data_IF_395956397173
#
_entry.id   IF_395956397173
#
_cell.length_a   1.000
_cell.length_b   1.000
_cell.length_c   1.000
_cell.angle_alpha   90.00
_cell.angle_beta   90.00
_cell.angle_gamma   90.00
#
_symmetry.space_group_name_H-M   'P 1'
#
loop_
_entity.id
_entity.type
_entity.pdbx_description
1 polymer ?
#
# COMPACT_ATOMS: atom_id res chain seq x y z
N UNK A 1 3.76 -22.82 -14.39
CA UNK A 1 5.20 -23.46 -13.86
C UNK A 1 5.16 -23.40 -12.76
N UNK A 2 6.10 -24.44 -12.55
CA UNK A 2 6.06 -25.00 -10.61
C UNK A 2 6.77 -23.40 -10.31
N UNK A 3 6.48 -22.94 -9.26
CA UNK A 3 6.67 -21.85 -8.04
C UNK A 3 8.15 -22.28 -7.96
N UNK A 4 9.07 -21.74 -8.02
CA UNK A 4 10.31 -22.12 -7.33
C UNK A 4 10.48 -21.62 -5.64
N UNK A 5 9.82 -20.81 -5.59
CA UNK A 5 9.58 -20.63 -3.94
C UNK A 5 9.41 -20.98 -2.96
N UNK A 6 10.38 -21.63 -1.87
CA UNK A 6 10.40 -22.54 -1.24
C UNK A 6 8.86 -22.15 -0.37
N UNK A 7 8.33 -23.21 0.08
CA UNK A 7 6.90 -23.07 1.00
C UNK A 7 7.03 -22.15 2.09
N UNK A 8 8.23 -22.83 2.58
CA UNK A 8 8.48 -22.39 4.61
C UNK A 8 8.48 -20.79 3.82
N UNK A 9 9.45 -20.40 3.56
CA UNK A 9 9.77 -18.82 2.80
C UNK A 9 8.67 -18.23 2.57
N UNK A 10 7.61 -18.89 1.99
CA UNK A 10 6.54 -18.17 1.22
C UNK A 10 5.43 -17.76 2.53
N UNK A 11 5.57 -18.97 3.37
CA UNK A 11 4.33 -19.14 4.58
C UNK A 11 5.12 -17.84 5.43
N UNK A 12 6.46 -17.92 5.83
CA UNK A 12 7.25 -17.10 6.32
C UNK A 12 7.05 -15.57 6.16
N UNK A 13 6.74 -14.97 5.04
CA UNK A 13 6.74 -13.63 4.37
C UNK A 13 5.21 -13.25 5.03
N UNK A 14 4.19 -14.65 4.34
CA UNK A 14 2.44 -14.35 4.35
C UNK A 14 1.99 -13.93 5.83
N UNK A 15 3.32 -14.62 6.73
CA UNK A 15 2.26 -14.74 8.63
C UNK A 15 2.80 -13.48 8.67
N UNK A 16 4.38 -12.94 8.65
CA UNK A 16 4.81 -11.49 9.20
C UNK A 16 3.97 -10.54 8.31
N UNK A 17 3.91 -10.86 7.51
CA UNK A 17 2.93 -9.29 6.71
C UNK A 17 1.47 -9.46 6.89
N UNK A 18 1.29 -10.30 7.07
CA UNK A 18 -0.82 -10.23 7.92
C UNK A 18 -0.41 -9.70 9.12
N UNK A 19 0.87 -9.98 10.39
CA UNK A 19 0.86 -9.24 11.43
C UNK A 19 0.83 -8.04 10.81
N UNK A 20 1.44 -7.35 10.25
CA UNK A 20 1.83 -5.70 9.82
C UNK A 20 0.84 -5.43 9.40
N UNK A 21 0.22 -6.06 8.47
CA UNK A 21 -1.34 -5.56 8.18
C UNK A 21 -2.27 -5.45 9.20
N UNK A 22 -2.69 -5.94 10.25
CA UNK A 22 -3.70 -5.95 11.47
C UNK A 22 -3.06 -4.68 11.69
N UNK A 23 -1.76 -4.64 12.16
CA UNK A 23 -1.14 -2.90 13.03
C UNK A 23 -1.20 -2.17 11.56
N UNK A 24 -1.92 -2.25 10.60
CA UNK A 24 -1.63 -1.26 9.25
C UNK A 24 -3.26 -0.43 9.75
N UNK A 25 -4.28 -1.75 9.99
CA UNK A 25 -5.29 -1.63 9.70
C UNK A 25 -5.66 -1.03 11.08
N UNK A 26 -5.50 -1.51 12.27
CA UNK A 26 -5.26 -0.51 13.24
C UNK A 26 -5.18 0.99 13.52
N UNK A 27 -3.33 1.48 13.24
CA UNK A 27 -3.53 2.52 12.93
C UNK A 27 -4.26 3.64 11.54
N UNK A 28 -4.47 2.83 10.47
CA UNK A 28 -5.90 3.59 9.41
C UNK A 28 -6.94 3.86 10.40
N UNK A 29 -7.63 3.20 11.23
CA UNK A 29 -8.99 3.26 11.91
C UNK A 29 -8.87 4.45 12.69
N UNK A 30 -7.86 4.19 13.87
CA UNK A 30 -7.41 5.51 14.37
C UNK A 30 -6.95 6.70 13.75
N UNK A 31 -6.28 6.53 12.23
CA UNK A 31 -6.44 8.10 11.76
C UNK A 31 -7.87 8.88 10.72
N UNK A 32 -8.85 7.25 10.46
CA UNK A 32 -9.70 7.97 10.51
C UNK A 32 -10.99 8.55 11.26
N UNK A 33 -10.80 8.13 12.39
CA UNK A 33 -11.47 8.60 13.46
C UNK A 33 -11.08 9.90 13.94
N UNK A 34 -10.03 10.40 13.38
CA UNK A 34 -9.34 11.84 13.30
C UNK A 34 -8.70 12.25 14.87
N UNK A 35 -8.22 13.74 14.95
CA UNK A 35 -8.16 14.25 15.83
C UNK A 35 -7.80 15.75 15.28
N UNK A 36 -8.20 17.01 16.16
CA UNK A 36 -7.88 18.33 16.82
C UNK A 36 -6.24 18.23 16.20
N UNK A 37 -5.38 16.98 16.99
CA UNK A 37 -4.10 17.28 17.00
C UNK A 37 -3.04 16.33 15.35
N UNK A 38 -1.73 16.92 15.12
CA UNK A 38 -1.59 16.25 13.93
C UNK A 38 -0.53 15.11 14.52
N UNK A 39 -1.16 13.99 13.74
CA UNK A 39 -0.88 12.33 13.73
C UNK A 39 0.26 11.91 13.48
N UNK A 40 1.72 12.66 13.79
CA UNK A 40 2.62 12.85 13.36
C UNK A 40 3.59 10.81 13.74
N UNK A 41 3.07 10.77 15.00
CA UNK A 41 3.72 9.36 15.52
C UNK A 41 2.88 7.75 14.60
N UNK A 42 1.51 8.11 14.62
CA UNK A 42 0.88 7.62 13.84
C UNK A 42 1.44 6.89 12.12
N UNK A 43 1.74 8.00 11.59
CA UNK A 43 1.81 8.68 10.29
C UNK A 43 3.43 7.62 10.06
N UNK A 44 4.52 7.91 10.73
CA UNK A 44 5.61 7.52 11.12
C UNK A 44 5.56 5.91 11.30
N UNK A 45 4.67 5.75 12.18
CA UNK A 45 4.63 4.10 12.06
C UNK A 45 4.00 3.40 11.33
N UNK A 46 3.24 4.02 10.59
CA UNK A 46 3.06 3.57 9.09
C UNK A 46 3.36 3.61 8.29
N UNK A 47 4.49 4.32 8.07
CA UNK A 47 5.16 4.65 6.83
C UNK A 47 6.48 3.57 6.93
N UNK A 48 6.54 3.28 8.52
CA UNK A 48 7.86 1.95 8.76
C UNK A 48 7.04 0.53 8.44
N UNK A 49 5.84 0.52 9.27
CA UNK A 49 5.22 -0.84 8.73
C UNK A 49 5.05 -1.44 7.42
N UNK A 50 4.42 0.09 6.48
CA UNK A 50 4.70 -0.51 5.01
C UNK A 50 5.67 -0.70 4.20
N UNK A 51 6.74 0.10 4.93
CA UNK A 51 8.42 -0.30 4.28
C UNK A 51 8.38 -1.48 4.46
N UNK A 52 8.36 -2.00 5.61
CA UNK A 52 8.35 -3.53 5.72
C UNK A 52 8.26 -4.91 5.00
N UNK A 53 7.08 -4.65 4.59
CA UNK A 53 5.92 -5.27 3.96
C UNK A 53 6.80 -4.98 2.05
N UNK A 54 6.64 -3.92 2.24
CA UNK A 54 7.38 -3.43 0.39
C UNK A 54 9.00 -4.42 0.22
N UNK A 55 9.73 -3.73 1.71
CA UNK A 55 10.98 -4.70 1.49
C UNK A 55 11.13 -5.85 1.61
N UNK A 56 10.38 -7.02 2.02
CA UNK A 56 9.98 -8.69 2.30
C UNK A 56 9.33 -8.57 0.68
N UNK A 57 8.42 -8.28 0.42
CA UNK A 57 7.54 -8.50 -1.40
C UNK A 57 9.13 -8.72 -2.19
N UNK A 58 9.78 -7.16 -2.40
CA UNK A 58 10.66 -7.00 -3.25
C UNK A 58 11.93 -7.96 -3.17
N UNK A 59 12.00 -8.69 -2.06
CA UNK A 59 13.19 -9.75 -1.43
C UNK A 59 12.34 -11.05 -2.33
N UNK A 60 11.16 -11.22 -1.90
CA UNK A 60 10.53 -12.60 -2.44
C UNK A 60 10.30 -12.56 -4.03
N UNK A 61 10.37 -11.43 -4.58
CA UNK A 61 9.91 -10.92 -6.02
C UNK A 61 11.54 -11.05 -6.41
N UNK A 62 12.94 -10.93 -5.57
CA UNK A 62 14.46 -11.38 -6.32
C UNK A 62 14.26 -12.95 -6.35
N UNK A 63 13.60 -13.70 -5.34
CA UNK A 63 13.64 -15.40 -5.21
C UNK A 63 12.97 -15.76 -6.25
N UNK A 64 11.80 -15.02 -7.05
CA UNK A 64 10.90 -15.18 -7.75
C UNK A 64 10.53 -14.27 -8.94
N UNK A 65 11.55 -14.08 -10.01
CA UNK A 65 11.50 -12.84 -10.81
C UNK A 65 10.36 -12.98 -11.66
N UNK A 66 9.78 -11.86 -11.50
CA UNK A 66 8.38 -12.02 -12.88
C UNK A 66 7.30 -12.38 -11.99
N UNK A 67 6.88 -13.18 -10.96
CA UNK A 67 5.55 -13.43 -9.95
C UNK A 67 4.78 -12.04 -9.83
N UNK A 68 3.64 -11.73 -10.76
CA UNK A 68 3.20 -11.01 -10.53
C UNK A 68 2.72 -10.33 -9.40
N UNK A 69 2.01 -11.20 -8.35
CA UNK A 69 1.73 -11.04 -7.22
C UNK A 69 2.71 -10.13 -6.24
N UNK A 70 4.06 -10.62 -5.92
CA UNK A 70 5.03 -10.31 -5.02
C UNK A 70 4.98 -8.84 -5.69
N UNK A 71 5.69 -8.75 -7.35
CA UNK A 71 5.84 -7.52 -7.92
C UNK A 71 4.74 -6.32 -7.36
N UNK A 72 3.61 -6.69 -7.49
CA UNK A 72 2.41 -5.65 -7.32
C UNK A 72 2.34 -5.52 -5.91
N UNK A 73 2.44 -6.78 -5.07
CA UNK A 73 2.62 -5.94 -3.32
C UNK A 73 3.25 -5.00 -3.13
N UNK A 74 4.66 -5.04 -3.47
CA UNK A 74 5.74 -4.07 -3.58
C UNK A 74 5.34 -3.06 -4.13
N UNK A 75 4.74 -2.87 -5.32
CA UNK A 75 4.32 -1.75 -5.81
C UNK A 75 2.93 -1.24 -5.05
N UNK A 76 2.04 -1.51 -4.74
CA UNK A 76 1.26 -0.64 -3.71
C UNK A 76 1.85 -0.67 -2.58
N UNK A 77 2.87 -1.46 -2.10
CA UNK A 77 3.68 -1.25 -0.71
C UNK A 77 4.30 0.49 -0.61
N UNK A 78 5.17 0.46 -1.97
CA UNK A 78 5.34 1.75 -2.18
C UNK A 78 4.94 2.84 -2.78
N UNK A 79 3.46 2.58 -3.09
CA UNK A 79 2.64 3.83 -2.98
C UNK A 79 1.82 4.44 -1.65
N UNK A 80 1.51 3.27 -0.71
CA UNK A 80 1.30 3.98 0.38
C UNK A 80 2.45 4.04 1.56
N UNK A 81 3.71 3.73 1.09
CA UNK A 81 4.59 4.53 1.72
C UNK A 81 4.83 5.87 1.38
N UNK A 82 5.31 6.39 -0.15
CA UNK A 82 4.98 7.55 -0.60
C UNK A 82 3.48 8.77 -0.48
N UNK A 83 2.57 7.80 -0.36
CA UNK A 83 1.53 8.83 -0.07
C UNK A 83 1.58 8.94 1.90
N UNK A 84 1.95 8.28 2.44
CA UNK A 84 2.13 8.27 3.90
C UNK A 84 3.30 9.57 4.20
N UNK A 85 4.19 9.34 3.60
CA UNK A 85 5.37 10.30 3.44
C UNK A 85 4.79 11.84 3.14
N UNK A 86 3.84 12.28 1.76
CA UNK A 86 3.07 13.17 1.73
C UNK A 86 1.96 13.67 2.91
N UNK A 87 1.19 12.24 3.44
CA UNK A 87 0.56 13.47 4.33
C UNK A 87 1.04 13.58 5.81
N UNK A 88 2.35 12.93 6.14
CA UNK A 88 3.18 13.93 7.08
C UNK A 88 3.75 15.05 6.60
N UNK A 89 4.00 15.34 5.28
CA UNK A 89 4.77 16.71 5.30
C UNK A 89 3.83 17.52 4.93
N UNK A 90 2.49 17.59 4.71
CA UNK A 90 1.48 18.38 4.48
C UNK A 90 1.32 18.96 5.79
N UNK A 91 1.40 18.14 7.05
CA UNK A 91 1.09 19.08 8.16
C UNK A 91 -0.22 19.55 8.59
N UNK A 92 -1.16 18.81 8.02
CA UNK A 92 -2.70 19.16 7.83
C UNK A 92 -3.23 17.95 8.37
N UNK A 93 -4.07 17.95 9.93
CA UNK A 93 -4.44 17.33 10.60
C UNK A 93 -5.93 17.19 9.65
N UNK A 94 -6.73 17.72 9.40
CA UNK A 94 -8.13 17.53 8.33
C UNK A 94 -7.79 17.10 6.98
N UNK A 95 -6.97 16.99 6.28
CA UNK A 95 -6.02 15.73 5.29
C UNK A 95 -5.44 14.34 5.50
N UNK A 96 -5.35 14.14 6.55
CA UNK A 96 -5.51 12.77 7.54
C UNK A 96 -6.46 11.97 7.06
N UNK A 97 -7.97 12.03 7.58
CA UNK A 97 -8.84 11.74 7.02
C UNK A 97 -9.08 10.34 5.82
N UNK A 98 -8.42 11.68 4.76
CA UNK A 98 -8.79 11.01 3.22
C UNK A 98 -7.51 10.25 2.94
N UNK A 99 -6.60 10.55 3.66
CA UNK A 99 -5.38 9.59 3.13
C UNK A 99 -5.32 8.11 3.90
N UNK A 100 -6.01 8.47 5.18
CA UNK A 100 -6.59 7.07 5.78
C UNK A 100 -7.54 6.29 5.16
N UNK A 101 -8.57 6.68 4.76
CA UNK A 101 -9.71 6.56 3.78
C UNK A 101 -9.24 5.53 2.92
N UNK A 102 -8.34 6.42 1.68
CA UNK A 102 -7.43 5.60 0.74
C UNK A 102 -6.47 4.47 1.06
N UNK A 103 -6.30 4.66 2.10
CA UNK A 103 -4.99 3.07 2.60
C UNK A 103 -5.49 2.01 3.64
N UNK A 104 -7.07 2.62 3.78
CA UNK A 104 -8.17 0.98 4.05
C UNK A 104 -8.17 0.58 2.81
N UNK A 105 -8.79 0.87 1.89
CA UNK A 105 -8.94 0.57 0.60
C UNK A 105 -7.93 -0.76 -0.01
N UNK A 106 -6.45 0.14 0.17
CA UNK A 106 -5.26 -0.36 -0.24
C UNK A 106 -4.35 -1.54 0.43
N UNK A 107 -5.13 -1.58 2.07
CA UNK A 107 -4.58 -2.18 2.72
C UNK A 107 -5.28 -4.02 2.67
N UNK A 108 -6.52 -3.69 2.49
CA UNK A 108 -7.22 -4.65 2.27
C UNK A 108 -6.76 -5.65 1.07
N UNK A 109 -6.53 -4.71 -0.15
CA UNK A 109 -6.26 -5.56 -1.20
C UNK A 109 -4.66 -6.27 -1.43
N UNK A 110 -3.79 -5.19 -0.61
CA UNK A 110 -2.82 -5.88 -0.13
C UNK A 110 -2.91 -6.87 0.56
N UNK A 111 -4.02 -7.47 1.81
CA UNK A 111 -4.21 -8.47 1.89
C UNK A 111 -4.78 -9.49 1.55
N UNK A 112 -5.28 -9.27 0.37
CA UNK A 112 -6.02 -11.02 -0.50
C UNK A 112 -4.67 -11.04 -1.63
N UNK A 113 -3.94 -9.46 -1.98
CA UNK A 113 -2.65 -10.41 -3.40
C UNK A 113 -1.82 -11.12 -1.91
N UNK A 114 -1.35 -10.98 -0.90
CA UNK A 114 -0.29 -11.49 0.03
C UNK A 114 -0.82 -13.12 0.75
N UNK A 115 -2.01 -12.98 0.65
CA UNK A 115 -3.07 -14.47 1.43
C UNK A 115 -2.73 -15.07 -0.14
N UNK A 116 -2.99 -14.97 -1.58
CA UNK A 116 -3.08 -15.22 -2.71
C UNK A 116 -1.33 -15.16 -3.50
N UNK A 117 -0.65 -14.80 -2.54
CA UNK A 117 1.13 -14.86 -3.30
C UNK A 117 1.29 -16.46 -3.83
N UNK A 118 1.10 -17.34 -2.93
CA UNK A 118 1.00 -18.82 -3.49
C UNK A 118 0.18 -19.66 -4.51
N UNK A 119 -0.78 -18.65 -4.96
CA UNK A 119 -1.77 -18.87 -6.47
C UNK A 119 -1.27 -18.17 -7.10
N UNK A 120 -0.66 -18.36 -8.47
CA UNK A 120 -0.35 -16.92 -9.21
C UNK A 120 -1.55 -17.13 -10.32
N UNK A 121 -1.99 -18.10 -10.76
CA UNK A 121 -3.45 -17.17 -10.75
C UNK A 121 -4.18 -16.59 -10.44
N UNK A 122 -4.26 -16.67 -8.96
CA UNK A 122 -5.36 -16.25 -7.92
C UNK A 122 -4.68 -14.62 -7.88
N UNK A 123 -3.79 -15.08 -7.63
CA UNK A 123 -2.89 -13.59 -7.87
C UNK A 123 -2.57 -12.64 -8.23
N UNK A 124 -2.82 -12.98 -10.69
CA UNK A 124 -2.62 -11.85 -11.36
C UNK A 124 -3.74 -11.85 -11.21
N UNK A 125 -4.93 -12.31 -11.32
CA UNK A 125 -6.56 -12.34 -11.30
C UNK A 125 -6.86 -10.83 -10.29
N UNK A 126 -6.58 -10.91 -9.12
CA UNK A 126 -6.57 -9.90 -8.06
C UNK A 126 -5.65 -8.38 -8.50
N UNK A 127 -4.54 -9.11 -8.94
CA UNK A 127 -3.48 -7.95 -9.61
C UNK A 127 -4.46 -7.09 -10.41
N UNK A 128 -5.07 -7.99 -11.49
CA UNK A 128 -5.95 -7.19 -12.58
C UNK A 128 -7.51 -6.66 -11.80
N UNK A 129 -7.93 -7.07 -10.72
CA UNK A 129 -9.00 -6.70 -10.60
C UNK A 129 -9.15 -5.35 -9.60
N UNK A 130 -7.92 -5.44 -8.55
CA UNK A 130 -7.66 -4.43 -7.93
C UNK A 130 -6.81 -3.13 -8.35
N UNK A 131 -6.13 -3.69 -9.75
CA UNK A 131 -5.45 -2.40 -10.25
C UNK A 131 -6.86 -0.83 -10.81
N UNK A 132 -8.25 -1.18 -10.93
CA UNK A 132 -9.03 -0.05 -11.39
C UNK A 132 -9.43 0.53 -10.00
N UNK A 133 -9.84 -0.45 -9.06
CA UNK A 133 -10.55 0.36 -7.84
C UNK A 133 -8.87 0.55 -7.36
N UNK A 134 -7.82 0.48 -7.13
CA UNK A 134 -6.91 1.08 -6.16
C UNK A 134 -6.26 2.87 -7.00
N UNK A 135 -6.49 2.51 -8.76
CA UNK A 135 -6.30 3.61 -9.60
C UNK A 135 -7.43 4.85 -9.15
N UNK A 136 -8.99 4.21 -9.47
CA UNK A 136 -9.69 4.94 -9.07
C UNK A 136 -9.87 6.11 -7.76
N UNK A 137 -9.02 5.20 -6.69
CA UNK A 137 -9.24 5.74 -4.91
C UNK A 137 -7.89 6.85 -5.15
N UNK A 138 -6.78 6.33 -5.29
CA UNK A 138 -5.68 7.33 -6.18
C UNK A 138 -6.51 8.42 -6.81
N UNK A 139 -6.86 8.45 -7.90
CA UNK A 139 -7.35 9.28 -8.28
C UNK A 139 -8.14 10.49 -7.53
N UNK A 140 -9.07 9.68 -6.51
CA UNK A 140 -10.37 10.64 -6.23
C UNK A 140 -9.66 11.20 -5.22
N UNK A 141 -7.93 10.67 -4.36
CA UNK A 141 -7.33 11.13 -3.06
C UNK A 141 -6.71 12.65 -3.68
N UNK A 142 -6.12 12.46 -5.16
CA UNK A 142 -5.56 13.68 -5.60
C UNK A 142 -6.16 14.56 -6.49
N UNK A 143 -7.75 14.50 -6.19
CA UNK A 143 -8.49 15.28 -6.40
C UNK A 143 -8.62 16.01 -5.40
N UNK A 144 -9.41 15.57 -4.19
CA UNK A 144 -9.30 16.08 -2.44
C UNK A 144 -8.37 16.68 -2.31
N UNK A 145 -7.28 16.04 -2.26
CA UNK A 145 -5.65 16.61 -1.70
C UNK A 145 -5.25 17.48 -3.20
N UNK A 146 -5.02 18.14 -4.40
CA UNK A 146 -5.29 18.40 -5.64
C UNK A 146 -6.03 20.40 -5.24
N UNK A 147 -6.93 20.07 -4.64
CA UNK A 147 -7.17 21.67 -4.42
C UNK A 147 -7.05 22.50 -3.02
N UNK A 148 -6.05 21.13 -2.67
CA UNK A 148 -5.49 21.77 -1.19
C UNK A 148 -4.00 21.66 -1.31
N UNK A 149 -3.46 21.42 -2.55
CA UNK A 149 -1.99 20.77 -2.34
C UNK A 149 -1.45 21.81 -3.33
N UNK A 150 0.65 22.11 -3.29
CA UNK A 150 0.59 22.57 -4.53
C UNK A 150 1.38 21.61 -5.59
N UNK A 151 1.73 22.08 -7.33
CA UNK A 151 1.63 22.02 -8.57
C UNK A 151 3.04 20.46 -8.65
N UNK A 152 3.77 20.65 -7.36
CA UNK A 152 4.71 19.80 -7.67
C UNK A 152 4.37 18.08 -7.30
N UNK A 153 3.56 18.05 -6.34
CA UNK A 153 2.94 17.06 -5.63
C UNK A 153 1.52 16.42 -6.46
N UNK A 154 1.54 16.81 -7.66
CA UNK A 154 0.11 16.62 -8.41
C UNK A 154 1.13 15.48 -9.60
N UNK A 155 2.47 15.88 -10.10
CA UNK A 155 3.57 14.97 -11.17
C UNK A 155 3.68 13.65 -10.30
N UNK A 156 4.00 13.55 -8.95
CA UNK A 156 4.18 12.07 -8.55
C UNK A 156 3.33 11.89 -8.05
N UNK A 157 1.66 11.74 -7.76
CA UNK A 157 0.72 10.98 -8.03
C UNK A 157 0.46 10.35 -8.92
N UNK A 158 1.04 11.32 -10.22
CA UNK A 158 0.43 10.76 -12.10
C UNK A 158 1.51 9.85 -11.62
N UNK A 159 3.07 9.76 -11.62
CA UNK A 159 3.87 8.81 -11.83
C UNK A 159 3.89 8.11 -11.07
N UNK A 160 2.83 7.45 -9.73
CA UNK A 160 2.52 6.88 -9.21
C UNK A 160 1.25 5.94 -9.85
N UNK A 161 0.19 6.27 -10.11
CA UNK A 161 -0.80 6.30 -10.89
C UNK A 161 -0.16 5.22 -12.14
N UNK A 162 0.56 5.62 -12.77
CA UNK A 162 1.26 4.90 -13.94
C UNK A 162 1.60 3.82 -13.80
N UNK A 163 2.60 3.70 -12.10
CA UNK A 163 2.69 2.54 -11.70
C UNK A 163 1.87 0.81 -11.38
N UNK A 164 1.00 2.03 -11.45
CA UNK A 164 -0.36 0.58 -11.12
C UNK A 164 -0.91 0.27 -12.28
N UNK A 165 -0.93 0.74 -13.72
CA UNK A 165 -1.67 0.06 -15.08
C UNK A 165 -0.71 -0.80 -15.34
#
# INVERSE_FOLDING_TARGET
>A
MYSMIDQEILAGFQEEAKVLLSELETIVESLEEGGDDFPEAELETFAQRIDRIMGAADTMAMLEPGHPGLMRIGAIARLCKSTGYRAAAAKKPELVPLFAAFWADTVEVLGELIEAAGDEAKSAALAGASSKTLLSRLTWLSEKVGTQAPAADQSELAGLLKSLE
#
